data_IF_099029175726
#
_entry.id   IF_099029175726
#
_cell.length_a   1.000
_cell.length_b   1.000
_cell.length_c   1.000
_cell.angle_alpha   90.00
_cell.angle_beta   90.00
_cell.angle_gamma   90.00
#
_symmetry.space_group_name_H-M   'P 1'
#
loop_
_entity.id
_entity.type
_entity.pdbx_description
1 polymer ?
#
# COMPACT_ATOMS: atom_id res chain seq x y z
N UNK A 1 -18.79 4.16 26.97
CA UNK A 1 -17.81 3.01 27.23
C UNK A 1 -17.89 2.32 25.84
N UNK A 2 -18.70 1.41 25.16
CA UNK A 2 -18.10 1.06 23.89
C UNK A 2 -17.80 2.08 23.02
N UNK A 3 -18.24 3.34 22.78
CA UNK A 3 -17.35 3.92 21.18
C UNK A 3 -16.02 4.41 21.92
N UNK A 4 -15.73 3.70 23.03
CA UNK A 4 -14.43 4.36 23.35
C UNK A 4 -13.51 3.41 23.18
N UNK A 5 -13.88 2.30 23.15
CA UNK A 5 -13.39 0.87 22.87
C UNK A 5 -13.23 0.63 21.25
N UNK A 6 -14.30 0.86 20.49
CA UNK A 6 -14.47 1.28 18.61
C UNK A 6 -13.47 2.28 18.22
N UNK A 7 -12.98 2.86 19.10
CA UNK A 7 -12.30 4.16 18.44
C UNK A 7 -11.15 3.81 19.23
N UNK A 8 -10.67 3.22 20.20
CA UNK A 8 -8.89 2.71 20.34
C UNK A 8 -8.68 1.58 19.62
N UNK A 9 -9.91 1.07 18.90
CA UNK A 9 -9.53 0.34 18.17
C UNK A 9 -9.53 -0.10 16.53
N UNK A 10 -9.98 1.49 16.14
CA UNK A 10 -9.77 1.96 14.91
C UNK A 10 -8.58 2.66 15.04
N UNK A 11 -7.99 3.04 15.98
CA UNK A 11 -6.67 3.77 15.92
C UNK A 11 -5.76 2.56 15.92
N UNK A 12 -6.22 1.67 17.03
CA UNK A 12 -4.95 0.17 15.95
C UNK A 12 -4.78 -0.18 14.65
N UNK A 13 -5.93 -0.12 14.41
CA UNK A 13 -6.48 -0.62 12.85
C UNK A 13 -5.73 0.37 11.95
N UNK A 14 -6.00 2.00 12.07
CA UNK A 14 -4.88 2.77 11.33
C UNK A 14 -3.63 2.38 11.40
N UNK A 15 -2.79 2.31 12.29
CA UNK A 15 -1.48 2.40 12.27
C UNK A 15 -1.07 0.72 12.01
N UNK A 16 -2.02 -0.30 11.80
CA UNK A 16 -1.49 -1.20 10.95
C UNK A 16 -1.56 -1.26 9.54
N UNK A 17 -2.22 -0.10 9.29
CA UNK A 17 -2.84 0.26 7.56
C UNK A 17 -1.06 0.91 7.13
N UNK A 18 -1.25 1.83 7.72
CA UNK A 18 -0.38 2.90 7.45
C UNK A 18 1.56 2.04 7.41
N UNK A 19 1.33 1.43 8.89
CA UNK A 19 2.88 0.31 8.25
C UNK A 19 2.46 -0.35 7.11
N UNK A 20 1.73 -0.81 6.66
CA UNK A 20 1.28 -1.85 5.09
C UNK A 20 1.41 -0.83 4.35
N UNK A 21 0.83 0.25 4.32
CA UNK A 21 1.12 1.73 2.85
C UNK A 21 2.62 1.78 2.91
N UNK A 22 3.76 1.89 4.11
CA UNK A 22 5.15 2.08 3.76
C UNK A 22 5.46 0.97 3.35
N UNK A 23 4.87 -0.33 3.95
CA UNK A 23 5.92 -1.62 3.24
C UNK A 23 5.71 -1.92 1.64
N UNK A 24 4.19 -1.22 1.15
CA UNK A 24 3.28 -1.75 0.09
C UNK A 24 4.42 -0.64 -0.97
N UNK A 25 4.45 0.68 -0.26
CA UNK A 25 5.03 1.63 -1.18
C UNK A 25 6.55 1.11 -1.41
N UNK A 26 7.24 0.69 -0.59
CA UNK A 26 9.05 0.35 -0.67
C UNK A 26 8.83 -1.15 -2.03
N UNK A 27 8.18 -1.62 -1.69
CA UNK A 27 7.61 -3.31 -3.20
C UNK A 27 7.24 -2.26 -4.12
N UNK A 28 6.63 -1.34 -4.48
CA UNK A 28 6.21 -0.43 -5.13
C UNK A 28 7.53 -0.14 -5.69
N UNK A 29 8.26 1.11 -5.53
CA UNK A 29 9.62 1.51 -5.60
C UNK A 29 10.93 0.32 -6.32
N UNK A 30 10.57 -0.92 -5.52
CA UNK A 30 11.53 -2.23 -5.85
C UNK A 30 11.41 -2.40 -6.77
N UNK A 31 10.07 -2.74 -7.50
CA UNK A 31 9.52 -3.34 -8.81
C UNK A 31 9.85 -2.86 -9.93
N UNK A 32 9.39 -1.12 -9.86
CA UNK A 32 10.26 -0.14 -10.22
C UNK A 32 11.16 0.04 -10.86
N UNK A 33 12.25 -0.09 -9.88
CA UNK A 33 14.19 -0.35 -10.10
C UNK A 33 14.34 -1.20 -10.98
N UNK A 34 13.78 -2.50 -10.64
CA UNK A 34 13.72 -3.64 -10.71
C UNK A 34 13.57 -3.53 -13.01
N UNK A 35 12.46 -2.97 -12.73
CA UNK A 35 12.26 -3.34 -14.43
C UNK A 35 12.60 -2.19 -15.27
N UNK A 36 13.14 -1.07 -14.58
CA UNK A 36 14.21 -0.28 -15.43
C UNK A 36 15.71 -0.91 -15.52
N UNK A 37 16.14 -1.74 -14.47
CA UNK A 37 17.35 -2.33 -14.16
C UNK A 37 16.63 -3.43 -15.44
N UNK A 38 16.39 -4.41 -15.65
CA UNK A 38 16.05 -4.85 -16.53
C UNK A 38 15.78 -4.75 -17.95
N UNK A 39 15.01 -3.31 -18.39
CA UNK A 39 14.93 -2.75 -19.19
C UNK A 39 16.74 -2.46 -20.07
N UNK A 40 17.59 -1.95 -19.10
CA UNK A 40 18.70 -1.28 -19.39
C UNK A 40 19.39 -2.90 -19.60
N UNK A 41 19.49 -3.30 -19.43
CA UNK A 41 19.89 -5.22 -19.45
C UNK A 41 19.29 -5.65 -20.58
N UNK A 42 18.46 -4.98 -21.49
CA UNK A 42 17.85 -5.95 -22.41
C UNK A 42 16.89 -6.89 -22.58
N UNK A 43 16.70 -7.32 -21.08
CA UNK A 43 15.46 -8.27 -20.56
C UNK A 43 14.06 -8.04 -20.35
N UNK A 44 13.44 -7.91 -21.64
CA UNK A 44 12.07 -7.53 -21.74
C UNK A 44 10.87 -8.32 -20.75
N UNK A 45 11.33 -10.04 -20.65
CA UNK A 45 10.01 -10.21 -19.99
C UNK A 45 10.43 -9.93 -18.22
N UNK A 46 11.83 -10.24 -18.36
CA UNK A 46 12.05 -9.61 -16.28
C UNK A 46 11.48 -8.41 -16.09
N UNK A 47 11.40 -7.56 -17.42
CA UNK A 47 11.28 -6.35 -17.31
C UNK A 47 9.74 -5.68 -17.12
N UNK A 48 9.05 -6.47 -17.97
CA UNK A 48 7.28 -7.23 -17.79
C UNK A 48 7.08 -7.62 -17.03
N UNK A 49 7.39 -8.09 -16.20
CA UNK A 49 7.06 -8.99 -15.35
C UNK A 49 7.12 -7.94 -13.68
N UNK A 50 8.31 -6.91 -13.77
CA UNK A 50 8.41 -6.01 -12.75
C UNK A 50 7.13 -5.35 -12.34
N UNK A 51 7.17 -4.83 -14.29
CA UNK A 51 5.90 -3.62 -14.18
C UNK A 51 5.01 -4.34 -13.69
N UNK A 52 4.46 -5.47 -14.24
CA UNK A 52 3.33 -5.63 -13.82
C UNK A 52 2.75 -5.90 -12.15
N UNK A 53 4.12 -6.56 -11.30
CA UNK A 53 4.06 -6.38 -10.10
C UNK A 53 3.94 -4.80 -9.14
N UNK A 54 4.51 -3.62 -10.18
CA UNK A 54 4.42 -2.57 -9.46
C UNK A 54 3.12 -2.20 -9.96
N UNK A 55 1.81 -2.41 -11.20
CA UNK A 55 0.83 -2.33 -11.31
C UNK A 55 -0.01 -3.04 -9.91
N UNK A 56 0.35 -3.82 -9.49
CA UNK A 56 -0.12 -4.29 -8.81
C UNK A 56 0.06 -4.01 -7.26
N UNK A 57 0.99 -3.46 -6.89
CA UNK A 57 1.37 -2.75 -5.69
C UNK A 57 0.56 -1.16 -5.82
N UNK A 58 0.52 -0.88 -6.88
CA UNK A 58 -0.51 0.74 -6.79
C UNK A 58 -2.21 0.31 -6.92
N UNK A 59 -2.52 -0.69 -7.37
CA UNK A 59 -3.80 -0.86 -7.06
C UNK A 59 -4.10 -1.19 -5.75
N UNK A 60 -2.83 -2.14 -4.58
CA UNK A 60 -3.02 -1.97 -3.33
C UNK A 60 -3.25 -1.03 -2.63
N UNK A 61 -1.68 -0.01 -2.81
CA UNK A 61 -1.75 1.05 -1.68
C UNK A 61 -3.45 1.99 -2.12
N UNK A 62 -4.17 1.97 -3.66
CA UNK A 62 -5.02 2.71 -3.56
C UNK A 62 -6.27 1.91 -2.83
N UNK A 63 -6.44 0.57 -2.14
CA UNK A 63 -7.47 0.26 -1.68
C UNK A 63 -7.07 0.28 -0.12
N UNK A 64 -5.79 0.63 0.61
CA UNK A 64 -5.45 0.69 1.72
C UNK A 64 -5.63 2.10 1.99
N UNK A 65 -5.54 3.09 1.12
CA UNK A 65 -6.01 4.33 1.22
C UNK A 65 -7.16 4.39 1.50
N UNK A 66 -8.05 3.87 0.69
CA UNK A 66 -9.41 3.52 0.69
C UNK A 66 -9.89 3.79 1.89
N UNK A 67 -9.37 1.98 2.88
CA UNK A 67 -9.56 1.27 4.08
C UNK A 67 -9.20 2.41 4.93
N UNK A 68 -8.00 3.09 4.98
CA UNK A 68 -7.81 4.33 6.16
C UNK A 68 -8.79 5.62 6.14
N UNK A 69 -9.00 5.66 4.69
CA UNK A 69 -10.12 6.93 4.87
C UNK A 69 -11.60 6.76 5.47
N UNK A 70 -12.18 5.36 4.50
CA UNK A 70 -13.27 4.91 5.12
C UNK A 70 -13.06 4.98 6.50
N UNK A 71 -12.16 4.18 7.41
CA UNK A 71 -11.92 4.01 8.71
C UNK A 71 -11.79 5.43 9.75
N UNK A 72 -11.32 6.07 8.89
CA UNK A 72 -10.92 7.91 9.67
C UNK A 72 -12.67 8.64 9.83
N UNK A 73 -13.55 8.45 8.38
CA UNK A 73 -14.61 8.89 8.16
C UNK A 73 -15.69 8.10 9.12
N UNK A 74 -15.52 6.70 9.43
CA UNK A 74 -16.36 6.17 10.09
C UNK A 74 -16.60 6.58 11.68
N UNK A 75 -14.99 6.73 11.76
CA UNK A 75 -15.13 6.89 13.43
C UNK A 75 -14.36 8.57 13.91
N UNK A 76 -14.56 9.72 12.64
CA UNK A 76 -14.68 10.92 12.76
C UNK A 76 -13.26 10.94 13.73
N UNK A 77 -12.34 9.93 13.11
CA UNK A 77 -10.64 10.73 13.55
C UNK A 77 -10.01 11.35 12.62
N UNK A 78 -9.05 12.31 13.01
CA UNK A 78 -7.99 13.16 12.09
C UNK A 78 -7.03 12.49 11.47
#
# INVERSE_FOLDING_TARGET
MADDSDVAQARVFLAALDDEIATVSVQLEDARRLAAEARARGDAPTGTWHEQQAATHKRTLRELHRQTQNLRTRFALA
#
